data_IF_445508993392
#
_entry.id   IF_445508993392
#
_cell.length_a   1.000
_cell.length_b   1.000
_cell.length_c   1.000
_cell.angle_alpha   90.00
_cell.angle_beta   90.00
_cell.angle_gamma   90.00
#
_symmetry.space_group_name_H-M   'P 1'
#
loop_
_entity.id
_entity.type
_entity.pdbx_description
1 polymer ?
#
# COMPACT_ATOMS: atom_id res chain seq x y z
N UNK A 1 -13.61 4.90 16.33
CA UNK A 1 -12.21 5.21 16.53
C UNK A 1 -11.59 4.24 15.68
N UNK A 2 -10.23 4.21 15.47
CA UNK A 2 -9.87 3.57 14.88
C UNK A 2 -9.41 1.91 14.94
N UNK A 3 -10.08 0.93 14.36
CA UNK A 3 -10.25 -0.28 14.51
C UNK A 3 -8.72 -1.07 14.48
N UNK A 4 -7.87 -0.43 14.31
CA UNK A 4 -6.55 -1.24 13.88
C UNK A 4 -6.06 -1.76 15.10
N UNK A 5 -5.43 -2.73 14.94
CA UNK A 5 -4.58 -3.85 15.67
C UNK A 5 -3.10 -4.62 14.95
N UNK A 6 -2.22 -4.60 15.60
CA UNK A 6 -1.23 -5.34 15.23
C UNK A 6 -1.55 -6.97 16.20
N UNK A 7 -1.08 -7.91 15.09
CA UNK A 7 -1.25 -9.03 15.36
C UNK A 7 -0.30 -9.50 15.58
N UNK A 8 0.34 -10.61 16.33
CA UNK A 8 1.71 -10.77 16.14
C UNK A 8 1.69 -12.46 15.12
N UNK A 9 2.41 -12.85 14.76
CA UNK A 9 1.93 -14.08 13.93
C UNK A 9 2.84 -14.83 14.06
N UNK A 10 4.18 -14.46 15.03
CA UNK A 10 5.67 -15.16 14.93
C UNK A 10 6.33 -14.70 16.13
N UNK A 11 6.76 -15.39 17.20
CA UNK A 11 7.63 -15.09 18.81
C UNK A 11 8.53 -14.16 18.43
N UNK A 12 8.31 -12.72 18.83
CA UNK A 12 9.17 -11.47 18.44
C UNK A 12 9.36 -10.88 19.53
N UNK A 13 10.50 -9.72 19.11
CA UNK A 13 11.15 -8.69 20.18
C UNK A 13 10.22 -7.73 19.45
N UNK A 14 9.69 -6.81 20.13
CA UNK A 14 9.38 -5.04 19.91
C UNK A 14 10.52 -4.30 20.67
N UNK A 15 11.02 -3.39 19.88
CA UNK A 15 12.03 -2.83 20.30
C UNK A 15 12.51 -1.68 20.21
N UNK A 16 12.97 -0.86 21.42
CA UNK A 16 13.19 0.49 21.23
C UNK A 16 13.42 1.26 20.35
N UNK A 17 14.36 0.64 19.65
CA UNK A 17 15.09 1.21 18.93
C UNK A 17 14.83 0.26 17.00
N UNK A 18 15.65 0.47 15.91
CA UNK A 18 15.41 -0.44 14.43
C UNK A 18 16.31 -0.85 14.71
N UNK A 19 16.74 -1.39 15.28
CA UNK A 19 18.18 -2.62 15.65
C UNK A 19 18.25 -4.06 15.57
N UNK A 20 19.01 -4.81 15.09
CA UNK A 20 18.72 -6.09 15.64
C UNK A 20 18.93 -6.46 17.41
N UNK A 21 18.29 -7.57 17.71
CA UNK A 21 17.97 -7.52 19.07
C UNK A 21 19.16 -8.02 19.87
N UNK A 22 20.43 -8.50 18.87
CA UNK A 22 21.75 -8.53 19.67
C UNK A 22 22.46 -7.33 20.40
N UNK A 23 21.90 -6.08 19.55
CA UNK A 23 22.51 -5.04 20.10
C UNK A 23 21.95 -4.09 20.90
N UNK A 24 21.29 -4.55 21.53
CA UNK A 24 19.52 -4.06 22.58
C UNK A 24 19.90 -4.68 23.71
N UNK A 25 19.99 -3.92 24.71
CA UNK A 25 20.36 -4.46 26.04
C UNK A 25 18.48 -5.04 26.10
N UNK A 26 17.99 -5.92 27.62
CA UNK A 26 16.94 -6.52 27.39
C UNK A 26 15.61 -5.34 28.15
N UNK A 27 16.15 -3.95 28.83
CA UNK A 27 15.54 -3.34 29.04
C UNK A 27 15.02 -2.71 27.79
N UNK A 28 15.65 -2.84 26.55
CA UNK A 28 15.52 -2.21 25.20
C UNK A 28 14.91 -2.91 24.42
N UNK A 29 14.19 -3.98 24.68
CA UNK A 29 13.14 -5.13 23.87
C UNK A 29 12.16 -5.87 24.98
N UNK A 30 11.34 -6.18 24.45
CA UNK A 30 10.14 -6.96 25.16
C UNK A 30 9.87 -8.05 24.04
N UNK A 31 9.96 -9.33 24.55
CA UNK A 31 9.57 -10.80 23.98
C UNK A 31 7.94 -10.49 24.26
N UNK A 32 7.46 -10.54 23.13
CA UNK A 32 6.21 -10.78 22.52
C UNK A 32 5.61 -12.26 21.77
N UNK A 33 5.18 -13.03 22.57
CA UNK A 33 4.17 -14.27 22.02
C UNK A 33 3.85 -14.14 20.75
N UNK A 34 3.41 -15.35 19.89
CA UNK A 34 2.61 -14.97 18.53
C UNK A 34 1.06 -15.18 19.42
N UNK A 35 0.23 -14.55 18.54
CA UNK A 35 -1.60 -14.38 18.66
C UNK A 35 -1.42 -13.44 19.45
N UNK A 36 -0.79 -12.86 19.98
CA UNK A 36 -1.16 -11.11 21.00
C UNK A 36 -1.54 -10.19 19.79
N UNK A 37 -2.64 -9.75 19.99
CA UNK A 37 -2.86 -8.35 19.34
C UNK A 37 -3.09 -6.99 20.76
N UNK A 38 -2.57 -5.84 19.58
CA UNK A 38 -2.31 -4.82 20.46
C UNK A 38 -2.70 -3.79 19.51
N UNK A 39 -4.09 -2.86 20.48
CA UNK A 39 -4.64 -1.61 19.87
C UNK A 39 -3.50 -0.60 19.38
N UNK A 40 -3.79 -0.14 17.82
CA UNK A 40 -2.67 0.67 17.59
C UNK A 40 -3.20 2.00 16.98
N UNK A 41 -3.08 3.17 17.74
CA UNK A 41 -2.79 4.52 17.84
C UNK A 41 -2.32 5.10 16.21
N UNK A 42 -1.19 4.85 16.36
CA UNK A 42 -0.30 4.93 15.03
C UNK A 42 0.46 4.09 14.99
N UNK A 43 0.99 4.25 13.65
CA UNK A 43 2.16 3.66 12.50
C UNK A 43 2.93 4.49 11.44
N UNK A 44 4.20 4.36 11.30
CA UNK A 44 4.91 5.33 10.09
C UNK A 44 4.60 4.10 9.30
N UNK A 45 4.02 4.93 7.74
CA UNK A 45 4.19 3.94 6.67
C UNK A 45 5.25 3.83 5.78
N UNK A 46 6.47 4.60 6.25
CA UNK A 46 7.98 4.04 5.68
C UNK A 46 8.32 2.60 6.87
N UNK A 47 9.18 1.81 6.62
CA UNK A 47 9.92 1.36 7.21
C UNK A 47 11.73 2.08 7.71
N UNK A 48 11.55 2.10 8.52
CA UNK A 48 12.88 2.80 9.48
C UNK A 48 13.91 1.56 9.79
N UNK A 49 15.11 1.39 9.09
CA UNK A 49 16.02 0.42 8.98
C UNK A 49 15.41 -1.43 9.38
N UNK A 50 14.36 -1.47 8.41
CA UNK A 50 13.66 -3.00 8.16
C UNK A 50 12.66 -2.76 9.25
N UNK A 51 12.10 -1.36 10.27
CA UNK A 51 11.46 -1.80 11.23
C UNK A 51 10.63 -0.69 10.95
N UNK A 52 8.91 -1.18 11.35
CA UNK A 52 7.82 -0.59 11.35
C UNK A 52 7.80 0.00 12.64
N UNK A 53 7.45 1.40 12.99
CA UNK A 53 6.96 2.53 14.33
C UNK A 53 5.90 2.20 14.57
N UNK A 54 5.44 1.52 15.77
CA UNK A 54 4.14 1.49 15.94
C UNK A 54 3.89 2.29 17.17
N UNK A 55 2.84 2.82 17.69
CA UNK A 55 2.45 3.48 18.77
C UNK A 55 0.99 2.87 19.01
N UNK A 56 0.65 2.11 20.33
CA UNK A 56 -0.07 1.35 20.57
C UNK A 56 -1.06 2.33 21.52
N UNK A 57 -2.17 2.44 21.57
CA UNK A 57 -3.44 2.81 22.21
C UNK A 57 -3.44 2.15 23.90
N UNK A 58 -3.03 2.50 24.79
CA UNK A 58 -3.46 2.43 26.14
C UNK A 58 -2.72 1.04 26.71
N UNK A 59 -1.16 0.79 26.04
CA UNK A 59 -0.80 -0.66 26.30
C UNK A 59 0.63 0.23 26.10
N UNK A 60 1.07 -0.07 27.30
CA UNK A 60 2.39 -0.08 27.74
C UNK A 60 2.91 -1.35 28.34
N UNK A 61 4.54 -1.28 27.80
CA UNK A 61 5.19 -2.77 27.21
C UNK A 61 6.57 -2.31 27.73
N UNK A 62 6.71 -3.68 27.96
CA UNK A 62 8.67 -3.73 28.44
C UNK A 62 8.73 -2.66 29.99
N UNK A 63 9.96 -2.86 30.51
CA UNK A 63 10.01 -2.52 31.98
C UNK A 63 10.24 -0.89 32.51
N UNK A 64 9.92 -0.17 31.02
CA UNK A 64 10.07 1.47 31.32
C UNK A 64 8.28 1.86 30.33
N UNK A 65 7.20 1.14 30.93
CA UNK A 65 5.74 1.09 30.13
C UNK A 65 5.74 2.14 29.24
N UNK A 66 6.52 1.87 28.12
CA UNK A 66 6.50 2.46 26.59
C UNK A 66 5.53 1.91 25.94
N UNK A 67 4.71 3.41 24.93
CA UNK A 67 3.81 2.94 24.23
C UNK A 67 4.46 2.61 22.76
N UNK A 68 5.44 3.02 22.36
CA UNK A 68 5.91 3.04 21.32
C UNK A 68 6.91 2.40 20.70
N UNK A 69 7.35 1.51 20.34
CA UNK A 69 8.20 0.40 19.57
C UNK A 69 8.14 0.30 17.98
N UNK A 70 9.82 -0.10 17.53
CA UNK A 70 10.11 -0.35 16.46
C UNK A 70 10.31 -2.00 16.42
N UNK A 71 9.14 -2.52 15.28
CA UNK A 71 8.93 -4.12 15.24
C UNK A 71 9.18 -4.33 14.13
N UNK A 72 9.58 -5.41 13.82
CA UNK A 72 10.31 -6.41 12.73
C UNK A 72 9.02 -7.03 11.81
N UNK A 73 8.36 -6.34 10.15
CA UNK A 73 7.52 -6.64 9.88
C UNK A 73 6.95 -8.03 9.19
N UNK A 74 7.62 -8.53 9.11
CA UNK A 74 7.76 -9.94 8.82
C UNK A 74 6.95 -10.98 9.98
N UNK A 75 6.78 -10.43 10.99
CA UNK A 75 6.52 -11.49 12.47
C UNK A 75 4.85 -10.90 12.86
N UNK A 76 4.37 -9.53 11.59
CA UNK A 76 3.27 -9.21 12.31
C UNK A 76 2.38 -8.94 11.17
N UNK A 77 0.93 -8.75 11.78
CA UNK A 77 -0.09 -8.29 10.74
C UNK A 77 -0.52 -6.92 11.32
N UNK A 78 -0.57 -5.91 10.32
CA UNK A 78 -1.77 -5.26 10.14
C UNK A 78 -3.23 -5.11 10.12
N UNK A 79 -3.96 -5.05 10.70
CA UNK A 79 -5.71 -5.13 10.60
C UNK A 79 -6.64 -4.11 11.52
N UNK A 80 -7.13 -3.77 10.18
CA UNK A 80 -8.47 -3.27 10.62
C UNK A 80 -8.13 -1.88 10.00
N UNK A 81 -9.62 -1.19 10.49
CA UNK A 81 -9.87 0.03 9.10
C UNK A 81 -9.45 1.34 10.12
N UNK A 82 -8.71 1.81 9.41
CA UNK A 82 -9.01 3.66 9.36
C UNK A 82 -10.21 4.14 9.76
N UNK A 83 -10.30 5.44 10.55
CA UNK A 83 -11.60 5.75 10.96
C UNK A 83 -11.66 6.95 9.41
N UNK A 84 -13.21 6.75 8.53
CA UNK A 84 -13.23 7.08 7.69
C UNK A 84 -13.02 6.88 6.27
N UNK A 85 -12.51 6.47 6.51
CA UNK A 85 -11.27 5.84 4.91
C UNK A 85 -12.92 5.16 4.26
N UNK A 86 -13.45 5.70 3.33
CA UNK A 86 -14.71 5.17 2.37
C UNK A 86 -13.58 5.61 1.04
N UNK A 87 -13.23 5.26 0.24
CA UNK A 87 -12.55 5.71 -0.45
C UNK A 87 -13.53 5.30 -2.19
N UNK A 88 -14.11 6.29 -3.14
CA UNK A 88 -14.47 6.37 -3.77
C UNK A 88 -14.62 6.66 -5.64
N UNK A 89 -13.23 7.19 -5.52
CA UNK A 89 -12.32 7.12 -6.61
C UNK A 89 -12.70 6.58 -7.92
N UNK A 90 -13.28 7.25 -9.13
CA UNK A 90 -13.10 6.55 -10.06
C UNK A 90 -12.75 6.27 -11.20
N UNK A 91 -12.30 5.46 -12.37
CA UNK A 91 -12.09 5.30 -13.53
C UNK A 91 -11.53 6.85 -14.09
N UNK A 92 -10.38 7.17 -14.69
CA UNK A 92 -10.53 8.44 -15.35
C UNK A 92 -11.56 8.21 -16.65
N UNK A 93 -12.17 9.51 -16.93
CA UNK A 93 -13.10 9.39 -18.12
C UNK A 93 -11.75 9.66 -19.42
N UNK A 94 -11.92 8.41 -20.65
CA UNK A 94 -11.43 8.74 -21.78
C UNK A 94 -9.85 8.20 -21.48
N UNK A 95 -9.41 7.44 -20.49
CA UNK A 95 -8.27 7.30 -19.90
C UNK A 95 -7.37 6.37 -21.61
N UNK A 96 -6.26 7.50 -21.86
CA UNK A 96 -5.14 7.48 -22.68
C UNK A 96 -4.70 5.98 -22.57
N UNK A 97 -4.84 5.26 -23.93
CA UNK A 97 -4.76 4.25 -24.04
C UNK A 97 -2.77 4.14 -24.87
N UNK A 98 -2.18 2.51 -24.32
CA UNK A 98 -1.13 2.72 -24.71
C UNK A 98 -0.33 2.55 -26.32
N UNK A 99 0.36 3.38 -27.00
CA UNK A 99 0.48 3.46 -28.34
C UNK A 99 1.75 3.12 -28.29
N UNK A 100 2.62 2.44 -29.76
CA UNK A 100 3.83 2.28 -29.89
C UNK A 100 4.36 3.61 -30.20
N UNK A 101 3.53 4.43 -31.40
CA UNK A 101 4.53 5.39 -31.73
C UNK A 101 4.70 6.60 -30.85
N UNK A 102 4.06 6.32 -29.37
CA UNK A 102 4.56 7.48 -28.00
C UNK A 102 3.98 8.94 -28.44
N UNK A 103 3.08 9.55 -28.93
CA UNK A 103 2.47 10.36 -29.24
C UNK A 103 1.44 11.16 -28.44
N UNK A 104 1.12 12.59 -28.50
CA UNK A 104 0.32 13.38 -27.89
C UNK A 104 0.67 13.74 -26.41
N UNK A 105 0.22 13.97 -25.02
CA UNK A 105 0.54 14.88 -23.99
C UNK A 105 1.98 13.89 -23.44
N UNK A 106 2.45 15.20 -22.86
CA UNK A 106 3.74 14.50 -21.99
C UNK A 106 3.26 15.10 -20.63
N UNK A 107 4.03 14.56 -19.65
CA UNK A 107 4.16 15.02 -18.56
C UNK A 107 5.58 14.51 -17.85
N UNK A 108 6.25 15.70 -16.63
CA UNK A 108 7.39 15.70 -16.16
C UNK A 108 7.52 14.54 -15.19
N UNK A 109 8.11 13.63 -14.71
CA UNK A 109 7.92 12.67 -14.13
C UNK A 109 9.32 13.42 -12.33
N UNK A 110 9.15 13.73 -11.65
CA UNK A 110 10.21 14.09 -10.36
C UNK A 110 10.90 12.25 -10.45
N UNK A 111 12.22 12.85 -10.66
CA UNK A 111 13.11 11.49 -10.44
C UNK A 111 13.61 10.69 -11.95
N UNK A 112 12.64 10.75 -12.76
CA UNK A 112 12.40 9.65 -13.89
C UNK A 112 12.50 11.06 -15.27
N UNK A 113 12.01 11.95 -15.45
CA UNK A 113 12.32 12.81 -16.75
C UNK A 113 10.51 12.54 -17.46
N UNK A 114 10.66 13.34 -18.36
CA UNK A 114 9.58 13.22 -19.40
C UNK A 114 9.08 12.46 -20.04
N UNK A 115 7.83 11.54 -20.07
CA UNK A 115 6.71 10.80 -20.80
C UNK A 115 5.63 10.73 -21.37
N UNK A 116 5.40 10.37 -22.49
CA UNK A 116 3.85 10.28 -22.75
C UNK A 116 3.18 9.73 -22.07
N UNK A 117 2.12 10.46 -22.12
CA UNK A 117 0.57 9.77 -21.45
C UNK A 117 0.31 8.52 -21.52
N UNK A 118 0.50 8.00 -22.91
CA UNK A 118 0.30 7.06 -23.59
C UNK A 118 1.68 5.86 -23.30
N UNK A 119 2.38 6.06 -22.94
CA UNK A 119 3.54 5.09 -22.57
C UNK A 119 3.38 4.38 -21.25
N UNK A 120 3.66 3.56 -21.49
CA UNK A 120 3.95 2.37 -20.69
C UNK A 120 4.63 2.37 -19.36
N UNK A 121 4.31 2.38 -18.03
CA UNK A 121 5.10 2.51 -16.84
C UNK A 121 6.85 1.64 -16.80
N UNK A 122 6.23 0.52 -17.40
CA UNK A 122 7.36 -0.46 -17.82
C UNK A 122 7.30 -0.90 -19.18
N UNK A 123 8.87 -0.89 -19.74
CA UNK A 123 9.19 -2.05 -21.32
C UNK A 123 7.67 -3.15 -21.20
N UNK A 124 7.19 -2.67 -22.08
CA UNK A 124 6.53 -4.07 -22.97
C UNK A 124 4.77 -4.10 -21.97
N UNK A 125 4.58 -3.38 -20.74
CA UNK A 125 3.69 -3.32 -19.76
C UNK A 125 2.70 -3.18 -20.49
N UNK A 126 1.46 -3.22 -19.48
CA UNK A 126 -0.02 -3.44 -19.92
C UNK A 126 -0.65 -2.13 -19.57
N UNK A 127 0.40 -1.42 -18.05
CA UNK A 127 -0.26 0.09 -17.33
C UNK A 127 0.65 1.14 -18.00
N UNK A 128 -0.02 2.06 -18.23
CA UNK A 128 0.41 3.63 -18.68
C UNK A 128 0.60 4.66 -17.21
N UNK A 129 1.15 5.39 -18.05
CA UNK A 129 1.75 6.79 -16.99
C UNK A 129 -0.03 7.43 -17.01
N UNK A 130 -0.86 7.41 -18.26
CA UNK A 130 -2.60 8.02 -17.85
C UNK A 130 -3.04 7.45 -16.84
N UNK A 131 -2.93 6.14 -16.54
CA UNK A 131 -3.66 5.53 -15.67
C UNK A 131 -3.11 5.70 -14.17
N UNK A 132 -1.80 5.63 -14.43
CA UNK A 132 -0.90 5.71 -12.69
C UNK A 132 -1.26 7.29 -12.21
N UNK A 133 -1.50 8.37 -13.60
CA UNK A 133 -1.13 9.90 -13.16
C UNK A 133 -2.87 10.20 -12.93
N UNK A 134 -3.58 9.38 -13.73
CA UNK A 134 -5.27 9.75 -13.61
C UNK A 134 -5.11 11.22 -14.54
N UNK A 135 -4.65 10.51 -16.19
CA UNK A 135 -4.35 11.51 -17.71
C UNK A 135 -3.50 12.79 -16.83
N UNK A 136 -2.35 12.40 -16.03
CA UNK A 136 -1.82 13.76 -15.99
C UNK A 136 -2.27 14.76 -14.77
N UNK A 137 -3.50 14.61 -14.69
CA UNK A 137 -3.62 15.34 -13.00
C UNK A 137 -3.04 15.39 -12.11
N UNK A 138 -2.42 14.09 -11.67
CA UNK A 138 -1.98 13.88 -10.70
C UNK A 138 -0.56 13.35 -10.59
N UNK A 139 0.25 14.35 -10.61
CA UNK A 139 1.60 14.46 -10.82
C UNK A 139 2.30 13.72 -9.51
N UNK A 140 3.34 12.82 -9.56
CA UNK A 140 3.97 12.47 -7.91
C UNK A 140 5.03 13.88 -7.96
N UNK A 141 4.41 13.64 -6.24
CA UNK A 141 5.64 15.40 -5.67
C UNK A 141 6.57 15.13 -5.70
N UNK A 142 7.62 13.79 -5.84
CA UNK A 142 9.22 13.70 -5.68
C UNK A 142 9.40 12.62 -6.63
N UNK A 143 10.67 12.20 -6.64
CA UNK A 143 11.31 10.95 -7.26
C UNK A 143 10.98 9.44 -6.33
N UNK A 144 10.71 9.25 -5.44
CA UNK A 144 10.63 7.93 -4.27
C UNK A 144 9.10 8.48 -4.53
N UNK A 145 7.78 9.13 -4.89
CA UNK A 145 6.94 8.26 -4.96
C UNK A 145 6.83 7.94 -6.64
N UNK A 146 7.42 8.62 -7.71
CA UNK A 146 7.21 7.98 -8.86
C UNK A 146 8.44 6.98 -8.74
N UNK A 147 9.61 6.18 -8.26
CA UNK A 147 10.03 4.99 -7.64
C UNK A 147 8.81 4.06 -7.27
N UNK A 148 7.75 4.37 -6.98
CA UNK A 148 7.07 3.61 -5.47
C UNK A 148 5.81 3.25 -7.23
N UNK A 149 5.20 4.19 -8.03
CA UNK A 149 4.62 3.51 -9.39
C UNK A 149 5.32 2.60 -9.95
N UNK A 150 6.16 2.55 -9.75
CA UNK A 150 7.62 1.44 -11.11
C UNK A 150 7.20 0.78 -10.29
N UNK A 151 7.73 0.56 -9.09
CA UNK A 151 7.61 -0.81 -8.27
C UNK A 151 6.60 -1.40 -8.15
N UNK A 152 5.11 -0.99 -8.15
CA UNK A 152 3.87 -1.42 -7.30
C UNK A 152 3.26 -2.00 -9.34
N UNK A 153 3.90 -0.96 -10.46
CA UNK A 153 3.83 -1.12 -11.78
C UNK A 153 3.93 -2.94 -11.61
N UNK A 154 5.25 -3.00 -11.96
CA UNK A 154 5.67 -4.32 -11.56
C UNK A 154 4.60 -5.13 -10.80
N UNK A 155 4.30 -5.29 -10.04
CA UNK A 155 3.27 -5.79 -9.10
C UNK A 155 2.21 -6.06 -10.03
N UNK A 156 1.34 -5.07 -10.78
CA UNK A 156 0.33 -5.25 -11.58
C UNK A 156 0.45 -6.21 -13.01
N UNK A 157 2.05 -6.13 -13.16
CA UNK A 157 2.38 -7.04 -14.20
C UNK A 157 1.83 -8.62 -13.75
N UNK A 158 2.57 -9.12 -12.61
CA UNK A 158 2.21 -10.39 -11.66
C UNK A 158 0.49 -10.31 -11.56
N UNK A 159 0.04 -9.36 -11.03
CA UNK A 159 -1.02 -9.66 -11.00
C UNK A 159 -2.24 -9.70 -11.90
N UNK A 160 -1.83 -9.31 -12.90
CA UNK A 160 -2.28 -9.53 -14.65
C UNK A 160 -2.02 -11.15 -14.88
N UNK A 161 -0.79 -11.21 -14.62
CA UNK A 161 -0.47 -12.65 -14.76
C UNK A 161 -1.48 -13.65 -14.22
N UNK A 162 -1.45 -13.71 -12.79
CA UNK A 162 -2.08 -13.92 -11.98
C UNK A 162 -3.63 -14.81 -11.87
N UNK A 163 -3.95 -13.23 -12.45
CA UNK A 163 -5.70 -13.71 -12.84
C UNK A 163 -6.18 -13.61 -14.01
N UNK A 164 -5.07 -14.62 -15.14
CA UNK A 164 -5.17 -15.34 -16.03
C UNK A 164 -5.30 -13.97 -17.67
N UNK A 165 -4.40 -12.97 -17.57
CA UNK A 165 -3.97 -12.17 -18.43
C UNK A 165 -5.53 -11.34 -18.67
N UNK A 166 -6.08 -11.18 -17.93
CA UNK A 166 -7.56 -10.83 -18.18
C UNK A 166 -7.26 -9.12 -18.26
N UNK A 167 -8.18 -8.40 -19.08
CA UNK A 167 -8.11 -6.89 -18.92
C UNK A 167 -8.28 -6.42 -17.11
N UNK A 168 -7.59 -5.05 -16.98
CA UNK A 168 -7.90 -4.71 -15.52
C UNK A 168 -8.06 -3.53 -15.62
N UNK A 169 -9.04 -2.70 -15.51
CA UNK A 169 -9.38 -1.37 -15.70
C UNK A 169 -8.67 -1.40 -13.80
N UNK A 170 -8.01 0.51 -14.39
CA UNK A 170 -7.87 1.18 -13.07
C UNK A 170 -8.80 2.08 -12.67
N UNK A 171 -8.93 2.07 -11.35
CA UNK A 171 -9.76 2.90 -10.60
C UNK A 171 -9.07 3.89 -10.21
N UNK A 172 -8.25 4.12 -9.36
CA UNK A 172 -7.37 5.21 -8.90
C UNK A 172 -5.69 4.04 -8.72
N UNK A 173 -4.76 5.43 -8.70
CA UNK A 173 -3.20 4.95 -8.30
C UNK A 173 -2.37 5.96 -7.71
N UNK A 174 -2.01 6.81 -8.11
CA UNK A 174 -1.21 7.83 -7.34
C UNK A 174 -2.46 8.94 -7.34
N UNK A 175 -2.34 9.67 -5.76
CA UNK A 175 -3.25 10.58 -5.12
C UNK A 175 -1.86 11.41 -4.11
N UNK A 176 -2.21 12.91 -4.94
CA UNK A 176 -1.87 13.83 -4.28
C UNK A 176 -2.52 14.05 -2.89
N UNK A 177 -2.50 14.67 -2.07
CA UNK A 177 -3.06 14.63 -0.96
C UNK A 177 -4.58 15.67 -0.61
N UNK A 178 -4.59 16.60 -1.98
CA UNK A 178 -5.86 16.76 -1.91
C UNK A 178 -6.81 15.75 -2.91
N UNK A 179 -6.35 15.22 -3.60
CA UNK A 179 -7.04 14.18 -4.73
C UNK A 179 -7.41 12.97 -3.68
N UNK A 180 -6.56 12.36 -2.67
CA UNK A 180 -6.67 11.56 -1.80
C UNK A 180 -7.73 11.98 -0.79
N UNK A 181 -8.09 13.34 -0.14
CA UNK A 181 -9.24 13.74 0.47
C UNK A 181 -10.45 13.80 -0.17
N UNK A 182 -10.58 14.31 -1.26
CA UNK A 182 -11.77 14.07 -2.24
C UNK A 182 -12.28 12.82 -2.31
N UNK A 183 -11.41 12.04 -2.88
CA UNK A 183 -11.70 10.47 -3.17
C UNK A 183 -11.97 9.74 -1.52
N UNK A 184 -12.28 10.27 -0.20
CA UNK A 184 -12.46 9.99 0.66
C UNK A 184 -11.19 9.13 1.58
N UNK A 185 -10.39 9.12 0.88
CA UNK A 185 -9.15 7.87 1.44
C UNK A 185 -8.18 8.24 2.74
N UNK A 186 -7.93 7.71 3.69
CA UNK A 186 -7.64 7.51 4.76
C UNK A 186 -5.89 8.41 4.66
N UNK A 187 -5.95 9.33 5.69
CA UNK A 187 -4.99 10.17 5.70
C UNK A 187 -2.89 8.93 5.72
N UNK A 188 -3.26 7.95 6.41
CA UNK A 188 -2.24 7.13 5.77
C UNK A 188 -2.33 6.19 4.23
N UNK A 189 -3.09 7.03 3.24
CA UNK A 189 -3.13 6.30 2.49
C UNK A 189 -2.17 5.72 1.64
N UNK A 190 -1.58 4.85 0.99
CA UNK A 190 -0.84 4.45 0.21
C UNK A 190 -0.88 4.88 -1.26
N UNK A 191 -1.98 5.34 -1.75
CA UNK A 191 -2.00 5.80 -2.86
C UNK A 191 -0.86 7.05 -3.10
N UNK A 192 -1.03 7.84 -1.59
CA UNK A 192 -0.44 9.23 -1.78
C UNK A 192 1.24 8.74 -1.82
N UNK A 193 1.82 7.88 -1.18
CA UNK A 193 3.15 7.31 -1.78
C UNK A 193 3.75 6.37 -2.90
N UNK A 194 2.33 6.33 -3.99
CA UNK A 194 2.73 5.58 -5.02
C UNK A 194 2.65 4.56 -5.39
N UNK A 195 2.90 3.62 -4.09
CA UNK A 195 2.70 2.24 -4.23
C UNK A 195 1.23 1.38 -4.13
N UNK A 196 0.48 1.75 -4.62
CA UNK A 196 -1.26 1.45 -4.76
C UNK A 196 -2.19 1.65 -5.48
N UNK A 197 -2.56 0.49 -5.66
CA UNK A 197 -3.57 0.65 -6.80
C UNK A 197 -4.85 0.29 -6.83
N UNK A 198 -5.99 0.35 -7.06
CA UNK A 198 -7.49 0.06 -6.64
C UNK A 198 -7.75 -0.25 -8.12
N UNK A 199 -8.35 -1.31 -8.28
CA UNK A 199 -8.81 -1.94 -10.06
C UNK A 199 -9.82 -2.89 -9.83
N UNK A 200 -10.52 -3.39 -11.09
CA UNK A 200 -11.08 -4.12 -11.01
C UNK A 200 -10.54 -5.35 -12.75
N UNK A 201 -11.06 -6.40 -12.28
CA UNK A 201 -10.81 -7.53 -13.67
C UNK A 201 -11.93 -8.09 -14.02
N UNK A 202 -11.60 -8.02 -15.86
CA UNK A 202 -13.22 -7.98 -16.15
C UNK A 202 -13.43 -9.42 -16.23
N UNK A 203 -14.64 -9.47 -16.08
CA UNK A 203 -15.50 -11.09 -15.40
C UNK A 203 -14.82 -12.29 -14.13
N UNK A 204 -14.67 -11.00 -13.26
CA UNK A 204 -14.02 -11.73 -12.06
C UNK A 204 -14.41 -10.33 -10.96
N UNK A 205 -15.33 -10.38 -10.00
CA UNK A 205 -15.79 -9.73 -9.00
C UNK A 205 -14.71 -9.23 -8.15
N UNK A 206 -14.59 -8.37 -7.43
CA UNK A 206 -13.93 -7.87 -6.61
C UNK A 206 -13.29 -8.57 -5.30
N UNK A 207 -14.48 -8.78 -4.23
CA UNK A 207 -14.31 -10.12 -3.57
C UNK A 207 -13.40 -11.51 -4.16
N UNK A 208 -13.89 -11.71 -5.30
CA UNK A 208 -13.40 -13.16 -5.73
C UNK A 208 -12.01 -12.74 -5.96
N UNK A 209 -11.20 -11.50 -6.86
CA UNK A 209 -10.29 -10.83 -7.21
C UNK A 209 -9.54 -11.49 -5.33
N UNK A 210 -10.04 -10.51 -4.62
CA UNK A 210 -9.30 -10.14 -3.42
C UNK A 210 -8.83 -11.23 -2.58
N UNK A 211 -9.94 -12.30 -2.46
CA UNK A 211 -9.62 -13.94 -2.03
C UNK A 211 -8.34 -14.67 -3.05
N UNK A 212 -7.95 -14.24 -4.28
CA UNK A 212 -7.29 -14.91 -4.97
C UNK A 212 -5.97 -14.52 -4.42
N UNK A 213 -5.40 -13.12 -4.39
CA UNK A 213 -4.60 -12.10 -3.77
C UNK A 213 -4.47 -12.41 -2.87
N UNK A 214 -5.04 -12.37 -1.79
CA UNK A 214 -4.99 -12.91 -0.29
C UNK A 214 -3.46 -13.39 0.41
N UNK A 215 -3.59 -15.03 -0.51
CA UNK A 215 -2.48 -15.66 -0.26
C UNK A 215 -1.36 -15.48 -0.79
N UNK A 216 -1.63 -15.19 -1.81
CA UNK A 216 -0.54 -14.78 -2.80
C UNK A 216 0.47 -13.48 -2.71
N UNK A 217 -0.27 -12.38 -2.34
CA UNK A 217 0.58 -11.76 -2.06
C UNK A 217 0.95 -11.53 -0.48
N UNK A 218 0.32 -12.11 0.10
CA UNK A 218 1.43 -12.77 1.40
C UNK A 218 1.85 -11.88 2.45
N UNK A 219 3.49 -11.47 2.52
CA UNK A 219 3.77 -10.73 3.27
C UNK A 219 4.28 -9.31 2.82
N UNK A 220 3.89 -9.44 1.08
CA UNK A 220 4.49 -8.59 0.17
C UNK A 220 3.84 -7.00 0.80
N UNK A 221 2.91 -6.72 1.01
CA UNK A 221 2.13 -5.89 1.12
C UNK A 221 0.77 -6.06 1.84
N UNK A 222 0.03 -4.86 1.73
CA UNK A 222 -1.57 -4.62 1.98
C UNK A 222 -2.49 -5.36 0.57
N UNK A 223 -3.23 -5.58 1.36
CA UNK A 223 -4.82 -6.45 0.22
C UNK A 223 -6.07 -6.08 1.12
N UNK A 224 -6.81 -4.85 0.71
CA UNK A 224 -8.49 -4.22 0.74
C UNK A 224 -9.44 -5.50 -0.11
N UNK A 225 -10.72 -5.55 0.94
CA UNK A 225 -11.96 -5.47 0.35
C UNK A 225 -12.97 -4.69 -0.13
N UNK A 226 -13.13 -4.08 -1.27
CA UNK A 226 -14.57 -3.73 -1.11
C UNK A 226 -15.60 -4.56 -1.99
N UNK A 227 -16.76 -4.40 -2.15
CA UNK A 227 -17.65 -4.65 -3.26
C UNK A 227 -17.74 -4.37 -4.84
N UNK A 228 -16.85 -3.25 -4.94
CA UNK A 228 -16.54 -2.12 -6.30
C UNK A 228 -15.28 -2.17 -6.86
N UNK A 229 -14.19 -2.66 -6.17
CA UNK A 229 -12.53 -2.73 -6.31
C UNK A 229 -12.07 -3.47 -5.31
N UNK A 230 -10.49 -3.93 -6.03
CA UNK A 230 -9.91 -4.45 -5.07
C UNK A 230 -8.58 -3.36 -4.76
N UNK A 231 -8.04 -3.71 -3.31
CA UNK A 231 -6.83 -2.97 -3.53
C UNK A 231 -5.87 -3.53 -3.01
N UNK A 232 -4.50 -3.25 -3.51
CA UNK A 232 -3.36 -3.90 -3.30
C UNK A 232 -2.14 -2.71 -3.34
N UNK A 233 -0.90 -3.33 -2.39
CA UNK A 233 -0.20 -2.16 -2.11
C UNK A 233 1.04 -2.87 -1.80
N UNK A 234 2.34 -2.01 -1.98
CA UNK A 234 3.66 -2.47 -2.08
C UNK A 234 4.40 -2.17 -0.56
N UNK A 235 3.85 -1.84 0.20
CA UNK A 235 4.11 -1.60 1.57
C UNK A 235 5.04 -2.61 2.26
N UNK A 236 5.53 -3.55 1.68
CA UNK A 236 6.95 -4.47 2.15
C UNK A 236 6.37 -5.33 3.83
N UNK A 237 5.21 -5.40 4.13
CA UNK A 237 4.58 -5.92 5.11
C UNK A 237 3.13 -6.45 5.33
N UNK A 238 2.89 -7.04 5.64
CA UNK A 238 1.42 -7.84 6.01
C UNK A 238 0.67 -7.02 6.34
N UNK A 239 -0.29 -5.93 5.43
CA UNK A 239 -1.72 -5.27 6.23
C UNK A 239 -2.72 -5.60 5.50
N UNK A 240 -4.15 -6.05 6.24
CA UNK A 240 -5.40 -6.28 5.77
C UNK A 240 -6.42 -5.51 6.34
N UNK A 241 -7.40 -4.87 5.62
CA UNK A 241 -8.57 -4.21 5.96
C UNK A 241 -9.51 -4.88 4.73
N UNK A 242 -11.06 -4.07 5.92
CA UNK A 242 -12.29 -4.14 4.11
C UNK A 242 -12.70 -2.82 4.66
N UNK A 243 -13.36 -2.22 3.42
CA UNK A 243 -13.90 -0.80 3.60
C UNK A 243 -15.41 -0.81 3.57
N UNK A 244 -16.03 -2.19 4.19
CA UNK A 244 -17.54 -2.41 4.44
C UNK A 244 -18.49 -1.95 3.36
N UNK A 245 -18.11 -1.75 1.87
CA UNK A 245 -19.00 -1.19 1.42
C UNK A 245 -18.40 -1.84 -0.26
#
# INVERSE_FOLDING_TARGET
MSDIKLVVQVDTFFKEEPKQGADLTDDQKVFVEDGKEYPVHSYDMSLINGHVKVAFKNTFLGPKNRTTWFIYPPHVLIDGNEPGNKPNDQPAKNTIKISKSYSGPKITLPGHGSVYLCQPIIPNGHFSWAEATKNGSRIPVDGSVTKNIIKIAKVMEEVREYVGAKPITINSWYRDPVSNRKAGGSKRSRHMVGDAVDFVVAGISPPKVNRMLEPWWGSRGGIASASCFTHIDARGYKARWSYGF
#
